data_IF_161239265797
#
_entry.id   IF_161239265797
#
_cell.length_a   1.000
_cell.length_b   1.000
_cell.length_c   1.000
_cell.angle_alpha   90.00
_cell.angle_beta   90.00
_cell.angle_gamma   90.00
#
_symmetry.space_group_name_H-M   'P 1'
#
loop_
_entity.id
_entity.type
_entity.pdbx_description
1 polymer ?
#
# COMPACT_ATOMS: atom_id res chain seq x y z
N UNK A 1 -30.18 28.13 27.12
CA UNK A 1 -30.05 26.44 26.69
C UNK A 1 -30.72 26.43 25.19
N UNK A 2 -29.46 26.95 24.10
CA UNK A 2 -29.34 26.83 23.09
C UNK A 2 -27.47 27.26 22.86
N UNK A 3 -26.56 25.87 23.00
CA UNK A 3 -25.58 26.03 22.80
C UNK A 3 -25.11 25.74 21.39
N UNK A 4 -25.30 26.66 19.91
CA UNK A 4 -25.08 26.57 18.78
C UNK A 4 -23.59 26.13 19.02
N UNK A 5 -23.50 25.07 18.56
CA UNK A 5 -21.75 23.99 18.51
C UNK A 5 -21.54 24.87 17.11
N UNK A 6 -20.35 25.85 17.70
CA UNK A 6 -19.59 26.29 16.49
C UNK A 6 -18.89 25.35 15.47
N UNK A 7 -19.56 25.16 14.76
CA UNK A 7 -18.76 24.66 13.44
C UNK A 7 -17.83 24.99 12.43
N UNK A 8 -16.94 26.01 12.59
CA UNK A 8 -16.06 26.23 12.48
C UNK A 8 -14.99 26.48 12.53
N UNK A 9 -13.67 26.12 11.90
CA UNK A 9 -12.53 25.65 11.82
C UNK A 9 -12.05 23.87 11.86
N UNK A 10 -12.50 23.32 10.72
CA UNK A 10 -11.97 22.04 10.12
C UNK A 10 -11.63 22.20 9.00
N UNK A 11 -11.32 22.25 8.22
CA UNK A 11 -10.74 22.45 6.87
C UNK A 11 -10.64 21.10 6.46
N UNK A 12 -10.18 20.07 7.12
CA UNK A 12 -9.98 18.70 6.15
C UNK A 12 -11.42 17.76 6.14
N UNK A 13 -12.42 18.17 6.94
CA UNK A 13 -13.53 17.84 6.79
C UNK A 13 -14.74 18.46 5.75
N UNK A 14 -14.12 19.42 5.21
CA UNK A 14 -14.94 19.97 3.99
C UNK A 14 -14.31 19.89 3.17
N UNK A 15 -12.88 19.28 2.89
CA UNK A 15 -12.33 18.88 1.52
C UNK A 15 -12.35 17.88 0.76
N UNK A 16 -12.98 16.79 1.67
CA UNK A 16 -13.24 15.29 1.46
C UNK A 16 -14.81 15.31 0.52
N UNK A 17 -15.06 16.71 -0.27
CA UNK A 17 -16.26 16.08 -1.11
C UNK A 17 -15.55 14.84 -2.75
N UNK A 18 -16.60 14.07 -2.24
CA UNK A 18 -15.86 12.98 -3.28
C UNK A 18 -16.32 13.25 -4.87
N UNK A 19 -15.44 13.75 -5.44
CA UNK A 19 -15.51 13.90 -6.78
C UNK A 19 -14.22 13.48 -7.61
N UNK A 20 -13.18 12.76 -7.12
CA UNK A 20 -12.05 12.12 -7.83
C UNK A 20 -11.63 11.01 -7.83
N UNK A 21 -12.44 10.43 -7.65
CA UNK A 21 -12.50 8.69 -7.91
C UNK A 21 -13.10 7.77 -9.20
N UNK A 22 -14.07 8.49 -9.64
CA UNK A 22 -14.49 8.41 -10.85
C UNK A 22 -13.89 8.22 -12.27
N UNK A 23 -12.73 9.69 -12.08
CA UNK A 23 -12.02 9.72 -13.33
C UNK A 23 -11.68 8.58 -14.09
N UNK A 24 -10.62 7.69 -13.46
CA UNK A 24 -9.89 6.32 -14.23
C UNK A 24 -10.96 5.58 -15.08
N UNK A 25 -12.38 5.54 -14.67
CA UNK A 25 -12.77 4.74 -15.31
C UNK A 25 -13.77 5.23 -16.59
N UNK A 26 -14.29 6.62 -16.10
CA UNK A 26 -14.41 7.62 -17.47
C UNK A 26 -13.45 7.97 -18.66
N UNK A 27 -12.53 8.21 -17.95
CA UNK A 27 -11.02 8.47 -18.93
C UNK A 27 -10.88 6.74 -19.72
N UNK A 28 -11.03 5.71 -19.14
CA UNK A 28 -10.87 4.13 -20.14
C UNK A 28 -11.94 4.19 -20.94
N UNK A 29 -13.18 4.45 -20.36
CA UNK A 29 -14.25 4.11 -21.46
C UNK A 29 -14.17 5.64 -22.57
N UNK A 30 -13.79 6.51 -22.23
CA UNK A 30 -13.37 7.63 -23.47
C UNK A 30 -12.36 6.89 -24.30
N UNK A 31 -11.51 6.33 -24.01
CA UNK A 31 -10.37 5.46 -24.68
C UNK A 31 -9.05 7.12 -24.23
N UNK A 32 -9.52 7.63 -23.30
CA UNK A 32 -8.28 8.75 -23.74
C UNK A 32 -7.32 8.91 -22.80
N UNK A 33 -5.95 8.40 -23.42
CA UNK A 33 -4.71 8.14 -22.31
C UNK A 33 -4.58 9.47 -21.68
N UNK A 34 -5.01 10.88 -22.26
CA UNK A 34 -4.25 11.75 -21.45
C UNK A 34 -5.01 11.78 -20.09
N UNK A 35 -6.67 12.00 -20.36
CA UNK A 35 -7.57 11.65 -19.25
C UNK A 35 -7.17 10.91 -18.30
N UNK A 36 -6.66 9.78 -18.40
CA UNK A 36 -6.36 8.47 -18.25
C UNK A 36 -5.16 8.86 -17.21
N UNK A 37 -4.40 9.50 -17.66
CA UNK A 37 -3.09 9.94 -16.93
C UNK A 37 -3.30 10.94 -16.21
N UNK A 38 -4.46 11.78 -16.30
CA UNK A 38 -4.49 12.96 -15.16
C UNK A 38 -5.18 12.15 -13.71
N UNK A 39 -6.14 11.68 -14.41
CA UNK A 39 -6.70 11.24 -13.40
C UNK A 39 -6.25 9.82 -12.44
N UNK A 40 -4.60 9.35 -13.05
CA UNK A 40 -4.05 8.39 -12.36
C UNK A 40 -2.84 9.24 -11.21
N UNK A 41 -2.67 10.95 -11.93
CA UNK A 41 -1.87 11.81 -11.22
C UNK A 41 -2.50 11.81 -10.01
N UNK A 42 -4.00 12.43 -10.21
CA UNK A 42 -4.77 12.83 -8.55
C UNK A 42 -4.80 11.59 -7.89
N UNK A 43 -5.33 10.08 -8.18
CA UNK A 43 -5.17 8.79 -7.88
C UNK A 43 -4.06 8.88 -6.76
N UNK A 44 -3.02 8.90 -7.40
CA UNK A 44 -1.06 8.83 -6.43
C UNK A 44 -1.19 9.94 -5.60
N UNK A 45 -1.37 11.44 -5.98
CA UNK A 45 -1.33 12.27 -4.79
C UNK A 45 -2.61 11.84 -3.64
N UNK A 46 -3.83 11.39 -3.90
CA UNK A 46 -5.00 10.83 -3.08
C UNK A 46 -4.26 9.57 -1.89
N UNK A 47 -3.86 8.67 -2.82
CA UNK A 47 -2.84 7.30 -2.30
C UNK A 47 -2.00 8.05 -1.28
N UNK A 48 -1.31 9.14 -1.83
CA UNK A 48 0.21 9.29 -0.89
C UNK A 48 -0.52 9.84 0.54
N UNK A 49 -1.15 10.92 0.02
CA UNK A 49 -2.00 11.46 1.24
C UNK A 49 -2.67 10.61 2.35
N UNK A 50 -3.19 10.10 1.78
CA UNK A 50 -4.23 9.07 2.54
C UNK A 50 -2.97 8.06 3.66
N UNK A 51 -1.70 7.50 2.61
CA UNK A 51 -1.13 6.42 3.09
C UNK A 51 -0.22 7.20 4.43
N UNK A 52 -0.11 8.76 4.67
CA UNK A 52 0.83 9.36 5.92
C UNK A 52 -0.13 9.44 6.75
N UNK A 53 -1.38 10.10 6.52
CA UNK A 53 -2.60 10.02 7.21
C UNK A 53 -2.97 8.62 8.08
N UNK A 54 -3.60 7.96 7.37
CA UNK A 54 -3.81 6.53 8.28
C UNK A 54 -2.50 5.73 9.09
N UNK A 55 -1.56 6.41 8.97
CA UNK A 55 -0.24 5.88 9.62
C UNK A 55 -0.41 6.40 11.05
N UNK A 56 -0.74 7.86 10.70
CA UNK A 56 -0.77 8.99 12.12
C UNK A 56 -1.99 8.76 12.85
N UNK A 57 -3.17 8.50 11.94
CA UNK A 57 -4.41 7.97 12.96
C UNK A 57 -4.18 6.14 13.46
N UNK A 58 -3.46 5.52 12.87
CA UNK A 58 -3.55 4.65 13.71
C UNK A 58 -2.47 4.37 14.80
N UNK A 59 -1.66 5.11 14.70
CA UNK A 59 -1.19 6.07 16.24
C UNK A 59 -1.45 6.46 17.06
N UNK A 60 -2.19 7.07 16.99
CA UNK A 60 -3.00 7.86 17.60
C UNK A 60 -4.04 7.17 18.34
N UNK A 61 -4.90 6.13 17.25
CA UNK A 61 -5.40 4.80 18.70
C UNK A 61 -4.49 4.12 19.67
N UNK A 62 -3.12 3.70 19.17
CA UNK A 62 -2.27 3.54 19.90
C UNK A 62 -1.69 3.78 20.88
N UNK A 63 -1.84 4.98 21.21
CA UNK A 63 -1.66 5.93 22.31
C UNK A 63 -2.61 6.02 23.29
N UNK A 64 -3.91 5.80 23.56
CA UNK A 64 -4.68 5.90 24.80
C UNK A 64 -4.93 3.77 24.85
N UNK A 65 -4.50 3.15 24.28
CA UNK A 65 -4.46 1.82 24.20
C UNK A 65 -3.08 1.02 24.69
N UNK A 66 -2.45 2.09 24.38
CA UNK A 66 -1.35 1.75 25.48
C UNK A 66 -0.38 0.40 25.56
N UNK A 67 -0.89 0.06 23.68
CA UNK A 67 0.19 -1.40 23.77
C UNK A 67 0.00 -1.09 21.63
N UNK A 68 1.11 -1.79 21.08
CA UNK A 68 1.30 -1.47 19.51
C UNK A 68 0.01 -2.26 18.93
N UNK A 69 -0.51 -1.99 17.83
CA UNK A 69 -1.87 -2.55 16.99
C UNK A 69 -1.74 -2.27 15.74
N UNK A 70 -0.62 -1.43 15.06
CA UNK A 70 -0.29 -0.94 13.84
C UNK A 70 -0.03 -2.21 12.95
N UNK A 71 0.51 -3.17 13.60
CA UNK A 71 0.55 -4.72 12.48
C UNK A 71 -0.83 -5.16 12.29
N UNK A 72 -1.61 -4.92 13.03
CA UNK A 72 -3.07 -5.25 12.90
C UNK A 72 -3.75 -4.88 11.63
N UNK A 73 -3.52 -3.55 11.85
CA UNK A 73 -4.23 -2.64 10.45
C UNK A 73 -3.15 -3.47 9.25
N UNK A 74 -2.33 -3.29 9.51
CA UNK A 74 -1.44 -3.56 8.29
C UNK A 74 -1.43 -4.79 7.78
N UNK A 75 -2.30 -5.75 8.68
CA UNK A 75 -1.97 -7.16 8.34
C UNK A 75 -4.39 -7.40 7.82
N UNK A 76 -5.16 -6.08 8.28
CA UNK A 76 -6.12 -5.90 7.61
C UNK A 76 -5.97 -5.59 6.36
N UNK A 77 -5.29 -4.14 5.94
CA UNK A 77 -5.16 -3.94 4.59
C UNK A 77 -4.71 -5.19 3.46
N UNK A 78 -3.47 -6.12 3.88
CA UNK A 78 -3.26 -6.88 3.26
C UNK A 78 -4.53 -8.33 3.37
N UNK A 79 -5.11 -8.31 4.07
CA UNK A 79 -6.23 -9.41 3.65
C UNK A 79 -7.46 -8.81 2.75
N UNK A 80 -7.29 -7.01 2.73
CA UNK A 80 -8.56 -6.38 1.65
C UNK A 80 -7.47 -6.40 0.45
N UNK A 81 -6.77 -6.24 0.51
CA UNK A 81 -5.71 -6.42 -1.38
C UNK A 81 -5.62 -8.06 -2.16
N UNK A 82 -5.70 -8.80 -0.76
CA UNK A 82 -5.90 -10.41 -1.11
C UNK A 82 -7.42 -10.49 -1.77
N UNK A 83 -8.46 -10.01 -0.94
CA UNK A 83 -9.57 -10.45 -1.24
C UNK A 83 -10.17 -9.47 -2.38
N UNK A 84 -9.56 -8.31 -2.79
CA UNK A 84 -9.88 -7.77 -4.18
C UNK A 84 -9.30 -8.17 -4.91
N UNK A 85 -8.01 -8.72 -5.26
CA UNK A 85 -7.17 -9.81 -6.04
C UNK A 85 -8.25 -10.99 -6.41
N UNK A 86 -8.72 -11.71 -5.55
CA UNK A 86 -9.60 -12.90 -5.71
C UNK A 86 -10.86 -12.16 -6.53
N UNK A 87 -11.52 -11.30 -5.84
CA UNK A 87 -12.52 -10.82 -6.62
C UNK A 87 -12.13 -10.64 -7.78
N UNK A 88 -11.57 -9.30 -8.21
CA UNK A 88 -11.51 -9.11 -9.32
C UNK A 88 -10.82 -10.30 -10.55
N UNK A 89 -10.02 -11.12 -10.19
CA UNK A 89 -10.23 -12.31 -10.66
C UNK A 89 -10.92 -13.40 -11.30
N UNK A 90 -12.15 -13.60 -10.33
CA UNK A 90 -13.70 -14.01 -10.53
C UNK A 90 -14.17 -12.96 -11.08
N UNK A 91 -14.18 -12.05 -11.50
CA UNK A 91 -14.66 -11.40 -12.22
C UNK A 91 -14.31 -11.16 -13.75
N UNK A 92 -13.34 -10.87 -14.22
CA UNK A 92 -12.09 -11.03 -14.90
C UNK A 92 -12.61 -11.95 -15.54
N UNK A 93 -12.80 -13.75 -15.32
CA UNK A 93 -13.46 -15.05 -15.67
C UNK A 93 -14.57 -14.81 -16.26
N UNK A 94 -15.64 -14.08 -15.64
CA UNK A 94 -16.93 -13.54 -15.82
C UNK A 94 -17.19 -13.01 -17.24
N UNK A 95 -16.12 -12.42 -17.51
CA UNK A 95 -15.84 -11.42 -18.57
C UNK A 95 -16.39 -9.81 -18.44
N UNK A 96 -16.09 -9.42 -17.01
CA UNK A 96 -16.66 -8.38 -16.43
C UNK A 96 -16.02 -6.91 -17.16
N UNK A 97 -15.97 -5.93 -17.77
CA UNK A 97 -15.30 -4.74 -17.93
C UNK A 97 -14.38 -4.73 -16.96
N UNK A 98 -13.14 -3.88 -17.19
CA UNK A 98 -12.54 -3.16 -16.16
C UNK A 98 -13.06 -1.94 -15.74
N UNK A 99 -13.41 -0.85 -16.66
CA UNK A 99 -14.33 0.31 -16.33
C UNK A 99 -15.24 0.13 -15.50
N UNK A 100 -15.85 -1.00 -15.53
CA UNK A 100 -17.58 -1.14 -14.63
C UNK A 100 -16.84 -1.59 -13.27
N UNK A 101 -15.90 -2.64 -13.49
CA UNK A 101 -15.25 -3.11 -11.67
C UNK A 101 -14.60 -1.35 -10.90
N UNK A 102 -13.75 -0.85 -12.03
CA UNK A 102 -13.42 0.12 -11.33
C UNK A 102 -14.95 1.27 -10.88
N UNK A 103 -15.98 1.57 -11.65
CA UNK A 103 -17.15 2.50 -11.29
C UNK A 103 -17.39 1.93 -10.47
N UNK A 104 -17.71 0.72 -9.70
CA UNK A 104 -18.23 0.12 -8.44
C UNK A 104 -17.06 0.29 -7.43
N UNK A 105 -16.14 -0.32 -7.75
CA UNK A 105 -15.25 0.00 -6.62
C UNK A 105 -14.89 1.49 -6.60
N UNK A 106 -15.36 2.39 -7.42
CA UNK A 106 -15.21 3.84 -7.03
C UNK A 106 -16.47 4.15 -6.13
N UNK A 107 -17.40 4.14 -6.27
CA UNK A 107 -18.84 4.27 -5.59
C UNK A 107 -18.24 3.53 -4.19
N UNK A 108 -17.88 2.53 -4.10
CA UNK A 108 -17.59 1.59 -2.84
C UNK A 108 -16.44 2.60 -1.69
N UNK A 109 -15.56 2.95 -2.41
CA UNK A 109 -14.79 3.54 -1.71
C UNK A 109 -15.33 5.21 -1.61
N UNK A 110 -15.89 5.60 -2.27
CA UNK A 110 -16.86 7.46 -2.06
C UNK A 110 -17.70 7.28 -0.80
N UNK A 111 -18.16 6.15 -0.72
CA UNK A 111 -19.56 5.69 0.48
C UNK A 111 -18.73 5.65 2.00
N UNK A 112 -17.47 4.94 1.85
CA UNK A 112 -16.60 4.00 2.74
C UNK A 112 -15.76 5.75 3.53
N UNK A 113 -14.94 6.48 1.89
CA UNK A 113 -14.91 7.89 2.73
C UNK A 113 -15.65 8.85 3.30
N UNK A 114 -17.16 8.83 2.96
CA UNK A 114 -18.34 9.39 3.52
C UNK A 114 -18.55 9.04 4.79
N UNK A 115 -18.33 7.79 5.12
CA UNK A 115 -18.90 6.96 6.07
C UNK A 115 -17.94 6.68 7.49
N UNK A 116 -16.90 6.22 7.34
CA UNK A 116 -15.86 5.63 8.20
C UNK A 116 -15.27 6.53 9.18
N UNK A 117 -14.91 7.73 8.38
CA UNK A 117 -14.44 9.33 9.79
C UNK A 117 -15.89 9.19 10.75
N UNK A 118 -17.05 8.68 10.98
CA UNK A 118 -17.73 8.82 11.81
C UNK A 118 -17.31 7.98 12.84
N UNK A 119 -16.08 7.12 12.47
CA UNK A 119 -16.25 5.71 13.41
C UNK A 119 -14.81 6.35 14.20
N UNK A 120 -13.62 7.32 13.70
CA UNK A 120 -12.21 7.51 14.10
C UNK A 120 -12.78 8.18 15.64
N UNK A 121 -11.66 8.25 15.99
CA UNK A 121 -11.47 9.08 17.33
C UNK A 121 -11.63 10.61 16.84
N UNK A 122 -12.38 11.17 18.26
CA UNK A 122 -12.50 12.87 17.64
C UNK A 122 -11.13 13.42 17.60
N UNK A 123 -11.14 14.08 17.08
CA UNK A 123 -10.25 15.32 16.55
C UNK A 123 -9.63 15.95 17.32
N UNK A 124 -8.17 15.50 18.48
CA UNK A 124 -7.72 15.98 19.06
C UNK A 124 -7.12 17.26 19.23
N UNK A 125 -7.45 18.63 19.48
CA UNK A 125 -7.06 19.76 18.74
C UNK A 125 -5.31 19.36 18.53
N UNK A 126 -4.52 20.04 18.00
CA UNK A 126 -3.25 20.03 17.23
C UNK A 126 -2.50 20.74 18.86
N UNK A 127 -2.25 19.84 19.78
CA UNK A 127 -1.79 20.40 21.05
C UNK A 127 -0.86 22.25 20.39
N UNK A 128 -1.43 23.08 20.32
CA UNK A 128 -0.40 24.31 20.28
C UNK A 128 0.80 24.42 21.06
N UNK A 129 2.04 23.47 21.11
CA UNK A 129 2.69 23.06 22.04
C UNK A 129 2.89 24.79 22.87
N UNK A 130 2.52 24.63 24.16
CA UNK A 130 2.61 25.61 24.87
C UNK A 130 4.25 26.16 25.18
N UNK A 131 3.99 27.39 25.39
CA UNK A 131 5.23 28.47 24.66
C UNK A 131 5.68 28.24 25.86
N UNK A 132 5.46 27.93 27.39
CA UNK A 132 5.75 27.97 28.61
C UNK A 132 6.86 26.52 28.72
N UNK A 133 6.10 25.43 28.17
CA UNK A 133 6.64 24.16 28.48
C UNK A 133 7.50 23.99 27.50
N UNK A 134 8.06 24.86 26.41
CA UNK A 134 9.07 24.92 25.53
C UNK A 134 10.58 25.25 25.91
N UNK A 135 9.91 25.91 27.46
CA UNK A 135 11.57 26.41 28.18
C UNK A 135 11.92 25.49 29.22
N UNK A 136 11.36 24.25 29.69
CA UNK A 136 11.77 23.18 30.20
C UNK A 136 12.01 21.79 28.94
N UNK A 137 11.64 21.54 28.08
CA UNK A 137 11.92 20.98 27.36
C UNK A 137 13.67 21.46 26.64
N UNK A 138 14.63 20.48 27.54
CA UNK A 138 16.02 21.00 26.50
C UNK A 138 15.76 21.26 24.75
N UNK A 139 15.92 22.50 24.53
CA UNK A 139 15.72 22.47 23.12
C UNK A 139 16.07 21.39 22.04
N UNK A 140 15.91 20.46 21.79
CA UNK A 140 16.15 19.28 21.24
C UNK A 140 17.85 20.00 20.65
N UNK A 141 18.89 19.71 20.98
CA UNK A 141 20.09 20.78 20.71
C UNK A 141 20.40 20.41 18.93
N UNK A 142 20.45 20.90 18.29
CA UNK A 142 20.30 20.81 16.83
C UNK A 142 20.58 19.37 16.25
N UNK A 143 19.57 18.26 16.63
CA UNK A 143 20.35 17.43 16.18
C UNK A 143 20.72 17.16 14.22
N UNK A 144 21.84 16.68 13.91
CA UNK A 144 22.40 16.68 12.79
C UNK A 144 21.14 16.45 12.04
N UNK A 145 20.65 17.33 11.00
CA UNK A 145 19.39 16.44 10.15
C UNK A 145 19.71 15.48 9.76
N UNK A 146 18.76 14.60 9.77
CA UNK A 146 19.12 13.05 9.32
C UNK A 146 19.38 12.71 7.71
N UNK A 147 19.39 13.94 7.02
CA UNK A 147 20.00 14.05 6.06
C UNK A 147 21.97 14.05 6.18
N UNK A 148 22.67 14.30 7.50
CA UNK A 148 23.82 14.52 7.41
C UNK A 148 24.46 13.57 8.49
N UNK A 149 23.82 12.32 8.63
CA UNK A 149 23.90 11.28 8.75
C UNK A 149 24.20 10.01 7.93
N UNK A 150 25.26 9.62 7.98
CA UNK A 150 25.60 8.56 6.30
C UNK A 150 24.70 7.42 6.90
N UNK A 151 24.64 6.73 8.02
CA UNK A 151 23.80 5.63 8.33
C UNK A 151 22.39 5.52 8.37
N UNK A 152 21.87 6.91 8.98
CA UNK A 152 20.58 7.21 8.32
C UNK A 152 20.12 7.28 6.87
N UNK A 153 21.21 7.69 5.92
CA UNK A 153 21.22 7.61 4.84
C UNK A 153 21.10 6.34 3.90
N UNK A 154 22.37 4.97 4.71
CA UNK A 154 22.08 3.98 4.15
C UNK A 154 21.21 3.25 4.46
N UNK A 155 20.32 3.56 5.90
CA UNK A 155 19.29 3.14 5.54
C UNK A 155 18.20 3.13 5.11
N UNK A 156 18.43 5.06 4.81
CA UNK A 156 17.49 5.04 3.57
C UNK A 156 17.65 4.58 1.99
N UNK A 157 18.54 3.78 2.07
CA UNK A 157 18.81 3.60 0.54
C UNK A 157 18.16 2.40 0.56
N UNK A 158 18.90 1.09 1.47
CA UNK A 158 18.00 0.04 1.81
C UNK A 158 17.15 -0.10 1.41
N UNK A 159 16.14 1.10 2.56
CA UNK A 159 14.62 1.08 2.46
C UNK A 159 13.87 1.06 1.07
N UNK A 160 14.53 2.25 0.36
CA UNK A 160 14.28 2.81 -0.94
C UNK A 160 14.26 1.73 -1.53
N UNK A 161 15.69 0.80 -1.88
CA UNK A 161 15.85 -0.73 -2.66
C UNK A 161 14.56 -1.38 -2.31
N UNK A 162 14.47 -1.62 -1.07
CA UNK A 162 13.38 -2.62 -0.96
C UNK A 162 12.37 -2.29 -1.12
N UNK A 163 11.92 -1.18 -0.87
CA UNK A 163 10.26 -0.59 -1.62
C UNK A 163 10.17 -0.20 -2.92
N UNK A 164 11.38 -0.34 -3.48
CA UNK A 164 11.22 -0.13 -5.22
C UNK A 164 10.98 -1.72 -6.05
N UNK A 165 11.48 -2.82 -5.10
CA UNK A 165 11.25 -4.11 -5.22
C UNK A 165 10.33 -4.52 -5.16
N UNK A 166 9.89 -4.53 -3.97
CA UNK A 166 8.32 -4.39 -3.80
C UNK A 166 7.11 -4.11 -4.37
N UNK A 167 7.44 -2.90 -5.06
CA UNK A 167 6.55 -2.41 -5.39
C UNK A 167 6.77 -2.32 -7.14
N UNK A 168 7.90 -2.95 -7.70
CA UNK A 168 7.28 -3.44 -8.67
C UNK A 168 7.16 -4.54 -9.25
N UNK A 169 7.26 -5.31 -7.86
CA UNK A 169 6.26 -6.82 -8.04
C UNK A 169 4.69 -6.33 -7.75
N UNK A 170 4.53 -5.81 -7.42
CA UNK A 170 2.76 -5.10 -6.39
C UNK A 170 2.85 -4.53 -8.50
N UNK A 171 3.00 -3.52 -9.10
CA UNK A 171 2.66 -3.10 -10.10
C UNK A 171 2.77 -3.90 -11.45
N UNK A 172 3.51 -4.45 -11.23
CA UNK A 172 4.25 -5.59 -12.70
C UNK A 172 3.65 -6.94 -12.97
N UNK A 173 3.60 -7.62 -11.81
CA UNK A 173 3.64 -8.90 -12.05
C UNK A 173 2.89 -9.67 -12.71
N UNK A 174 1.24 -8.87 -12.78
CA UNK A 174 0.07 -9.35 -13.22
C UNK A 174 0.39 -8.77 -14.77
N UNK A 175 0.45 -7.91 -15.38
CA UNK A 175 0.74 -7.03 -16.40
C UNK A 175 1.71 -8.32 -17.13
N UNK A 176 2.91 -8.58 -16.92
CA UNK A 176 4.47 -9.35 -17.10
C UNK A 176 3.83 -10.65 -17.47
N UNK A 177 2.68 -11.25 -16.71
CA UNK A 177 2.16 -12.05 -16.84
C UNK A 177 1.09 -12.15 -18.10
N UNK A 178 0.11 -11.45 -18.41
CA UNK A 178 -0.28 -10.97 -19.59
C UNK A 178 0.16 -10.28 -20.61
N UNK A 179 0.82 -9.60 -20.70
CA UNK A 179 1.58 -8.57 -22.03
C UNK A 179 2.55 -9.79 -22.17
N UNK A 180 3.61 -10.19 -21.07
CA UNK A 180 4.95 -10.73 -21.76
C UNK A 180 4.63 -12.45 -21.62
N UNK A 181 4.02 -12.98 -20.91
CA UNK A 181 3.85 -14.15 -21.30
C UNK A 181 2.36 -15.08 -22.01
N UNK A 182 1.24 -13.67 -22.28
CA UNK A 182 0.01 -14.51 -22.93
C UNK A 182 -0.40 -15.07 -21.84
N UNK A 183 -0.62 -14.86 -20.45
CA UNK A 183 -1.77 -15.67 -19.77
C UNK A 183 -2.94 -14.62 -19.85
N UNK A 184 -3.71 -15.34 -19.35
CA UNK A 184 -5.15 -14.87 -19.11
C UNK A 184 -4.77 -13.58 -18.21
N UNK A 185 -5.86 -12.51 -18.05
CA UNK A 185 -6.14 -11.45 -16.99
C UNK A 185 -6.19 -12.08 -15.80
N UNK A 186 -7.08 -13.28 -15.58
CA UNK A 186 -7.15 -14.36 -14.32
C UNK A 186 -6.06 -14.49 -13.52
N UNK A 187 -5.57 -15.07 -14.72
CA UNK A 187 -4.21 -16.12 -14.31
C UNK A 187 -3.20 -14.70 -13.39
N UNK A 188 -3.14 -13.96 -14.20
CA UNK A 188 -2.39 -12.40 -14.15
C UNK A 188 -2.62 -12.03 -12.34
N UNK A 189 -4.03 -12.04 -12.18
CA UNK A 189 -4.68 -11.35 -10.75
C UNK A 189 -4.33 -12.54 -10.04
N UNK A 190 -4.41 -13.97 -10.15
CA UNK A 190 -4.10 -15.22 -9.23
C UNK A 190 -2.45 -15.19 -9.07
N UNK A 191 -1.70 -14.80 -9.57
CA UNK A 191 -0.32 -14.07 -9.51
C UNK A 191 0.24 -13.60 -8.60
N UNK A 192 -0.87 -12.42 -9.16
CA UNK A 192 -0.52 -10.93 -7.98
C UNK A 192 -1.07 -11.74 -6.80
N UNK A 193 -2.30 -12.19 -6.72
CA UNK A 193 -2.72 -12.55 -5.25
C UNK A 193 -2.11 -13.82 -4.60
N UNK A 194 -1.12 -14.59 -5.03
CA UNK A 194 -0.08 -15.80 -4.29
C UNK A 194 1.58 -14.89 -3.89
N UNK A 195 1.65 -13.69 -5.01
CA UNK A 195 2.63 -12.84 -4.36
C UNK A 195 2.31 -12.01 -2.80
N UNK A 196 1.09 -11.71 -3.01
CA UNK A 196 0.70 -10.80 -1.68
C UNK A 196 0.20 -11.95 -0.78
N UNK A 197 -0.04 -12.65 -0.60
CA UNK A 197 -0.12 -14.45 0.28
C UNK A 197 1.25 -14.46 0.97
N UNK A 198 1.97 -14.43 0.02
CA UNK A 198 3.89 -14.85 0.71
C UNK A 198 4.49 -14.17 1.20
N UNK A 199 3.81 -12.65 0.72
CA UNK A 199 4.62 -11.22 1.47
C UNK A 199 3.73 -11.12 3.04
N UNK A 200 2.90 -11.55 3.17
CA UNK A 200 1.49 -11.61 4.21
C UNK A 200 1.98 -12.82 5.08
N UNK A 201 2.52 -13.69 4.67
CA UNK A 201 3.11 -15.02 5.84
C UNK A 201 4.94 -14.74 5.58
N UNK A 202 5.06 -13.94 4.69
CA UNK A 202 6.57 -13.77 5.70
C UNK A 202 6.28 -12.54 6.55
N UNK A 203 5.72 -11.51 6.56
CA UNK A 203 5.38 -10.83 7.91
C UNK A 203 5.22 -11.82 9.10
N UNK A 204 4.06 -12.32 9.00
CA UNK A 204 3.63 -13.38 10.12
C UNK A 204 4.67 -14.23 10.57
N UNK A 205 5.50 -14.99 10.27
CA UNK A 205 6.40 -15.62 10.13
C UNK A 205 7.80 -14.91 10.81
N UNK A 206 8.08 -13.76 10.05
CA UNK A 206 8.99 -12.81 10.83
C UNK A 206 8.68 -12.07 12.41
N UNK A 207 7.42 -11.74 12.32
CA UNK A 207 6.74 -11.46 13.46
C UNK A 207 6.75 -12.96 14.66
N UNK A 208 6.63 -14.02 14.49
CA UNK A 208 6.82 -15.30 15.11
C UNK A 208 8.26 -15.72 15.51
N UNK A 209 8.93 -16.02 14.84
CA UNK A 209 10.23 -16.60 14.43
C UNK A 209 11.31 -15.53 14.27
N UNK A 210 11.60 -14.74 14.11
CA UNK A 210 12.87 -13.53 13.78
C UNK A 210 12.94 -13.27 12.37
N UNK A 211 13.33 -12.54 12.47
CA UNK A 211 13.71 -11.90 10.82
C UNK A 211 14.46 -12.89 9.98
N UNK A 212 15.90 -12.86 10.82
CA UNK A 212 16.93 -13.85 10.11
C UNK A 212 16.40 -15.28 10.00
N UNK A 213 15.66 -16.31 10.68
CA UNK A 213 15.46 -17.48 9.95
C UNK A 213 14.03 -17.24 9.39
N UNK A 214 12.93 -16.52 9.33
CA UNK A 214 12.60 -16.27 8.02
C UNK A 214 12.69 -15.47 7.11
N UNK A 215 13.72 -15.23 6.94
CA UNK A 215 14.82 -14.89 5.58
C UNK A 215 15.51 -15.93 5.34
N UNK A 216 16.18 -16.92 6.12
CA UNK A 216 16.63 -18.29 5.47
C UNK A 216 15.63 -19.49 5.18
N UNK A 217 14.52 -19.18 5.80
CA UNK A 217 13.36 -20.32 5.22
C UNK A 217 12.67 -20.10 4.08
N UNK A 218 13.06 -18.53 3.69
CA UNK A 218 12.14 -17.92 2.62
C UNK A 218 13.18 -18.54 1.30
N UNK A 219 13.89 -16.97 1.70
CA UNK A 219 15.21 -17.13 0.62
C UNK A 219 16.38 -17.96 0.36
N UNK A 220 16.64 -18.85 1.23
CA UNK A 220 17.28 -19.79 0.52
C UNK A 220 16.70 -20.76 -0.29
N UNK A 221 15.66 -21.52 -0.48
CA UNK A 221 15.24 -21.87 -1.30
C UNK A 221 14.79 -21.48 -2.44
N UNK A 222 14.40 -19.80 -2.71
CA UNK A 222 14.33 -19.22 -3.95
C UNK A 222 15.46 -19.46 -4.52
N UNK A 223 16.85 -19.17 -3.54
CA UNK A 223 18.26 -18.51 -4.32
C UNK A 223 18.36 -20.32 -5.02
N UNK A 224 18.24 -21.33 -4.14
CA UNK A 224 18.71 -22.64 -4.30
C UNK A 224 17.82 -22.76 -5.35
N UNK A 225 16.60 -22.82 -5.94
CA UNK A 225 15.26 -23.11 -7.05
C UNK A 225 16.25 -21.96 -8.31
N UNK A 226 16.48 -20.65 -8.22
CA UNK A 226 17.47 -20.00 -9.30
C UNK A 226 18.70 -20.72 -9.45
N UNK A 227 19.43 -20.83 -8.67
CA UNK A 227 20.80 -21.74 -8.79
C UNK A 227 20.79 -22.85 -9.73
N UNK A 228 19.88 -23.73 -9.36
CA UNK A 228 19.51 -25.29 -10.11
C UNK A 228 19.14 -24.94 -11.08
N UNK A 229 18.04 -24.02 -11.19
CA UNK A 229 17.84 -23.53 -13.16
C UNK A 229 18.69 -23.04 -13.46
N UNK A 230 19.56 -22.48 -13.31
CA UNK A 230 20.60 -21.91 -13.83
C UNK A 230 21.63 -22.98 -14.39
N UNK A 231 21.73 -23.51 -13.23
CA UNK A 231 22.55 -24.86 -13.28
C UNK A 231 22.25 -25.98 -14.15
N UNK A 232 20.93 -26.16 -14.78
CA UNK A 232 20.66 -26.96 -15.83
C UNK A 232 20.17 -26.26 -16.81
N UNK A 233 20.20 -24.90 -17.26
CA UNK A 233 20.98 -24.56 -19.03
C UNK A 233 21.63 -25.34 -19.83
N UNK A 234 22.59 -25.54 -19.17
CA UNK A 234 24.10 -26.33 -20.35
C UNK A 234 23.36 -27.57 -20.47
N UNK A 235 22.80 -28.15 -19.56
CA UNK A 235 22.38 -29.64 -19.85
C UNK A 235 20.66 -29.59 -20.95
N UNK A 236 20.07 -28.59 -20.71
CA UNK A 236 18.77 -28.80 -21.68
C UNK A 236 19.35 -27.75 -23.58
N UNK A 237 20.50 -27.14 -23.03
CA UNK A 237 20.91 -26.76 -24.41
C UNK A 237 21.80 -28.09 -25.11
N UNK A 238 22.60 -28.59 -24.60
CA UNK A 238 23.26 -30.05 -25.23
C UNK A 238 22.15 -31.11 -25.54
N UNK A 239 21.33 -31.53 -25.19
CA UNK A 239 20.01 -32.52 -25.36
C UNK A 239 19.10 -32.23 -26.27
N UNK A 240 19.02 -30.59 -26.48
CA UNK A 240 18.44 -30.04 -27.74
C UNK A 240 18.88 -30.23 -29.02
N UNK A 241 20.41 -30.41 -29.21
CA UNK A 241 21.02 -30.62 -30.29
C UNK A 241 21.00 -31.54 -30.60
N UNK A 242 20.85 -32.74 -30.12
CA UNK A 242 20.84 -34.18 -30.35
C UNK A 242 19.53 -34.81 -30.57
#
# INVERSE_FOLDING_TARGET
>A
MTLTLNTKHHPWRRTARGRRWAGIAFALMAGSVAATAVALFFYGVGIGLWDVTQNIEGADVERPLGRTVMPQFHAAFSGGAFLGAVIGAGLSTLGVGLPEHLLVIAVIVVVLTLTAPHYFLPAQPASVPDPAAADTVTRPGKAPTAWKDGRTLLIGIVVLGATLTEGAGNDWIAKAAVDGLGAMESTGALLFALFVAAMTLMRFLGDLTGIHLALLAIGAPILLALWLARAAEPLASEAAVR
#
